data_IF_835254898051
#
_entry.id   IF_835254898051
#
_cell.length_a   1.000
_cell.length_b   1.000
_cell.length_c   1.000
_cell.angle_alpha   90.00
_cell.angle_beta   90.00
_cell.angle_gamma   90.00
#
_symmetry.space_group_name_H-M   'P 1'
#
loop_
_entity.id
_entity.type
_entity.pdbx_description
1 polymer ?
#
# COMPACT_ATOMS: atom_id res chain seq x y z
N UNK A 1 -1.17 -22.60 -12.35
CA UNK A 1 -1.87 -21.46 -11.01
C UNK A 1 -0.88 -20.08 -11.47
N UNK A 2 -2.11 -19.06 -11.64
CA UNK A 2 -1.08 -18.03 -12.01
C UNK A 2 -0.52 -17.11 -11.06
N UNK A 3 0.92 -16.66 -10.81
CA UNK A 3 1.56 -15.59 -10.11
C UNK A 3 0.68 -14.69 -9.60
N UNK A 4 0.67 -14.12 -8.62
CA UNK A 4 -0.18 -13.43 -7.78
C UNK A 4 0.87 -12.53 -6.60
N UNK A 5 0.68 -11.35 -7.00
CA UNK A 5 1.15 -10.26 -6.07
C UNK A 5 0.06 -10.01 -5.51
N UNK A 6 0.44 -9.26 -4.43
CA UNK A 6 -1.13 -8.54 -3.51
C UNK A 6 -0.22 -7.01 -3.07
N UNK A 7 -1.28 -6.33 -3.04
CA UNK A 7 -1.50 -5.08 -2.61
C UNK A 7 -2.62 -4.82 -1.23
N UNK A 8 -1.99 -4.30 -0.27
CA UNK A 8 -2.54 -4.40 0.89
C UNK A 8 -2.76 -2.49 1.15
N UNK A 9 -3.36 -1.83 0.98
CA UNK A 9 -3.33 -0.75 1.91
C UNK A 9 -4.21 0.01 3.18
N UNK A 10 -3.35 0.14 4.21
CA UNK A 10 -4.34 0.99 5.35
C UNK A 10 -4.13 2.37 5.60
N UNK A 11 -5.10 3.04 5.19
CA UNK A 11 -5.73 4.90 5.33
C UNK A 11 -6.22 4.88 6.69
N UNK A 12 -5.72 5.68 7.54
CA UNK A 12 -6.12 6.10 8.47
C UNK A 12 -6.34 8.00 8.75
N UNK A 13 -7.15 8.43 9.10
CA UNK A 13 -7.63 10.30 9.30
C UNK A 13 -7.89 9.87 10.72
N UNK A 14 -7.26 11.22 11.29
CA UNK A 14 -7.12 11.23 12.84
C UNK A 14 -7.94 12.92 12.38
N UNK A 15 -9.33 12.75 12.42
CA UNK A 15 -10.07 14.03 12.58
C UNK A 15 -9.97 14.93 14.04
N UNK A 16 -10.98 16.15 13.82
CA UNK A 16 -10.70 17.10 15.02
C UNK A 16 -10.93 16.22 16.11
N UNK A 17 -10.72 16.60 17.53
CA UNK A 17 -11.20 15.82 18.94
C UNK A 17 -10.77 14.44 18.60
N UNK A 18 -10.05 13.98 17.96
CA UNK A 18 -9.28 12.38 17.65
C UNK A 18 -10.80 11.42 17.25
N UNK A 19 -11.12 11.92 16.21
CA UNK A 19 -12.13 10.88 15.58
C UNK A 19 -11.06 10.38 14.62
N UNK A 20 -11.48 8.84 14.63
CA UNK A 20 -10.62 7.70 13.71
C UNK A 20 -11.49 7.55 12.96
N UNK A 21 -11.05 7.78 11.44
CA UNK A 21 -11.64 6.81 9.91
C UNK A 21 -10.47 5.85 9.22
N UNK A 22 -11.41 5.06 9.38
CA UNK A 22 -10.19 4.38 8.71
C UNK A 22 -10.82 3.48 7.72
N UNK A 23 -9.78 3.25 6.54
CA UNK A 23 -10.33 2.53 5.25
C UNK A 23 -8.57 1.34 4.15
N UNK A 24 -9.17 0.32 4.50
CA UNK A 24 -8.46 -0.63 4.21
C UNK A 24 -9.07 -1.26 3.05
N UNK A 25 -7.98 -1.90 2.21
CA UNK A 25 -7.77 -2.90 1.38
C UNK A 25 -7.33 -3.86 0.93
N UNK A 26 -7.35 -4.93 0.45
CA UNK A 26 -6.58 -5.68 0.21
C UNK A 26 -6.93 -6.32 -1.44
N UNK A 27 -5.69 -6.22 -2.31
CA UNK A 27 -6.16 -6.30 -3.53
C UNK A 27 -5.28 -7.66 -4.53
N UNK A 28 -5.97 -8.10 -5.69
CA UNK A 28 -4.97 -9.51 -6.32
C UNK A 28 -4.76 -9.05 -7.37
N UNK A 29 -3.32 -8.75 -7.72
CA UNK A 29 -3.13 -8.65 -9.24
C UNK A 29 -3.08 -10.02 -9.85
N UNK A 30 -3.89 -10.50 -10.84
CA UNK A 30 -3.84 -11.71 -11.69
C UNK A 30 -3.05 -12.18 -12.69
N UNK A 31 -2.52 -11.23 -13.28
CA UNK A 31 -1.49 -11.38 -14.10
C UNK A 31 -0.05 -12.37 -14.29
N UNK A 32 -0.13 -13.48 -14.76
CA UNK A 32 0.35 -14.23 -14.72
C UNK A 32 1.91 -13.73 -15.16
N UNK A 33 2.50 -13.50 -13.58
CA UNK A 33 4.52 -13.01 -13.69
C UNK A 33 4.13 -11.43 -14.31
N UNK A 34 4.75 -11.20 -13.59
CA UNK A 34 5.83 -9.69 -13.68
C UNK A 34 5.71 -8.98 -14.77
N UNK A 35 4.20 -8.03 -14.33
CA UNK A 35 3.65 -7.24 -15.25
C UNK A 35 4.09 -5.45 -14.58
N UNK A 36 4.38 -4.70 -15.23
CA UNK A 36 5.01 -3.44 -14.72
C UNK A 36 3.76 -2.40 -14.64
N UNK A 37 2.34 -2.63 -15.20
CA UNK A 37 1.22 -1.99 -15.24
C UNK A 37 0.83 -2.43 -13.76
N UNK A 38 0.79 -3.31 -12.76
CA UNK A 38 0.50 -2.86 -11.77
C UNK A 38 0.98 -1.89 -10.59
N UNK A 39 2.11 -1.74 -11.13
CA UNK A 39 2.61 0.20 -10.36
C UNK A 39 1.79 0.75 -11.32
N UNK A 40 1.07 1.03 -12.45
CA UNK A 40 0.70 2.55 -12.83
C UNK A 40 -0.68 2.90 -11.13
N UNK A 41 -1.66 1.80 -10.97
CA UNK A 41 -2.23 2.21 -10.12
C UNK A 41 -1.67 2.90 -8.59
N UNK A 42 -0.52 2.28 -8.78
CA UNK A 42 0.23 2.91 -7.54
C UNK A 42 0.73 4.11 -7.57
N UNK A 43 1.06 4.44 -8.42
CA UNK A 43 1.72 6.12 -9.14
C UNK A 43 0.59 6.87 -8.82
N UNK A 44 -0.77 6.70 -9.45
CA UNK A 44 -2.00 7.54 -8.67
C UNK A 44 -1.88 7.40 -7.53
N UNK A 45 -2.26 6.35 -6.86
CA UNK A 45 -2.00 6.32 -5.15
C UNK A 45 -1.22 7.35 -4.00
N UNK A 46 0.28 7.06 -4.89
CA UNK A 46 1.52 8.03 -4.05
C UNK A 46 1.38 9.23 -4.60
N UNK A 47 0.96 9.97 -5.66
CA UNK A 47 0.71 11.04 -5.88
C UNK A 47 -0.39 11.82 -5.38
N UNK A 48 -1.43 11.02 -5.05
CA UNK A 48 -2.38 11.44 -4.24
C UNK A 48 -2.15 11.50 -2.66
N UNK A 49 -1.37 10.00 -1.70
CA UNK A 49 -0.69 10.01 -0.78
C UNK A 49 -0.30 11.43 -0.59
N UNK A 50 1.10 11.83 -1.36
CA UNK A 50 1.45 12.66 -0.87
C UNK A 50 1.01 14.46 -1.06
N UNK A 51 -0.06 14.35 -1.59
CA UNK A 51 -0.81 15.52 -1.68
C UNK A 51 -2.00 15.95 -0.89
N UNK A 52 -2.01 14.73 -0.43
CA UNK A 52 -2.97 14.78 0.93
C UNK A 52 -2.19 14.77 2.68
N UNK A 53 -0.90 14.14 2.35
CA UNK A 53 0.11 14.49 3.52
C UNK A 53 0.76 15.87 3.47
N UNK A 54 1.13 16.34 2.47
CA UNK A 54 1.69 17.36 2.31
C UNK A 54 0.56 18.44 2.90
N UNK A 55 -0.36 18.42 2.40
CA UNK A 55 -1.87 19.44 2.90
C UNK A 55 -2.29 19.18 4.66
N UNK A 56 -2.24 17.91 5.05
CA UNK A 56 -2.42 18.30 6.33
C UNK A 56 -1.37 18.36 7.14
N UNK A 57 0.00 18.40 6.67
CA UNK A 57 1.01 18.84 7.72
C UNK A 57 1.04 20.29 7.22
N UNK A 58 0.59 20.94 6.36
CA UNK A 58 0.89 22.61 6.13
C UNK A 58 -0.01 23.49 7.44
N UNK A 59 -1.46 22.86 7.96
CA UNK A 59 -2.22 23.49 9.00
C UNK A 59 -3.39 23.10 9.24
N UNK A 60 -4.25 23.21 10.16
CA UNK A 60 -4.92 22.47 10.60
C UNK A 60 -6.68 23.11 9.73
N UNK A 61 -6.45 23.91 8.66
CA UNK A 61 -7.49 24.18 7.40
C UNK A 61 -8.05 23.46 7.06
N UNK A 62 -6.87 22.55 6.60
CA UNK A 62 -6.98 21.35 5.33
C UNK A 62 -7.19 20.02 6.44
N UNK A 63 -6.69 19.90 7.43
CA UNK A 63 -7.79 18.91 8.43
C UNK A 63 -8.54 18.94 8.56
N UNK A 64 -9.50 20.31 8.56
CA UNK A 64 -11.00 20.78 8.51
C UNK A 64 -11.45 20.11 7.76
N UNK A 65 -10.72 20.55 6.61
CA UNK A 65 -11.17 20.73 5.15
C UNK A 65 -11.54 18.65 4.86
N UNK A 66 -10.69 18.20 5.16
CA UNK A 66 -11.22 16.77 5.08
C UNK A 66 -12.22 16.25 5.84
N UNK A 67 -12.15 16.25 6.88
CA UNK A 67 -13.09 15.58 8.14
C UNK A 67 -14.44 16.48 7.53
N UNK A 68 -14.61 17.68 7.11
CA UNK A 68 -16.01 18.21 6.22
C UNK A 68 -16.41 17.05 5.72
N UNK A 69 -15.25 17.27 4.23
CA UNK A 69 -15.35 15.88 3.27
C UNK A 69 -15.92 14.82 3.16
N UNK A 70 -15.31 13.77 4.54
CA UNK A 70 -16.05 12.96 4.93
C UNK A 70 -17.18 12.64 4.87
N UNK A 71 -17.39 14.16 5.95
CA UNK A 71 -18.91 13.82 6.49
C UNK A 71 -20.39 13.45 5.00
N UNK A 72 -19.73 14.19 3.51
CA UNK A 72 -20.17 14.02 2.73
C UNK A 72 -20.24 12.78 1.50
N UNK A 73 -18.84 12.53 1.79
CA UNK A 73 -18.42 11.51 0.87
C UNK A 73 -16.82 10.97 1.72
N UNK A 74 -17.34 9.39 1.53
CA UNK A 74 -15.80 8.67 2.11
C UNK A 74 -14.72 9.14 1.42
N UNK A 75 -14.15 9.99 1.31
CA UNK A 75 -12.75 10.03 0.38
C UNK A 75 -11.93 9.26 0.65
N UNK A 76 -11.31 9.31 1.87
CA UNK A 76 -10.48 7.42 2.08
C UNK A 76 -9.75 6.66 1.08
N UNK A 77 -11.64 5.90 1.02
CA UNK A 77 -11.76 4.64 -0.06
C UNK A 77 -11.72 5.39 -1.48
N UNK A 78 -12.36 6.37 -2.15
CA UNK A 78 -12.54 6.95 -3.26
C UNK A 78 -11.04 7.21 -3.88
N UNK A 79 -10.51 8.31 -3.03
CA UNK A 79 -8.88 8.54 -3.25
C UNK A 79 -7.78 7.92 -3.21
N UNK A 80 -7.81 6.32 -2.28
CA UNK A 80 -6.93 6.00 -2.08
C UNK A 80 -7.08 3.91 -2.27
N UNK A 81 -8.01 3.70 -1.72
CA UNK A 81 -8.45 2.18 -2.01
C UNK A 81 -8.95 2.09 -3.11
N UNK A 82 -9.92 3.05 -3.78
CA UNK A 82 -10.22 2.37 -4.96
C UNK A 82 -9.64 2.87 -6.31
N UNK A 83 -8.61 3.67 -5.63
CA UNK A 83 -7.91 4.38 -6.81
C UNK A 83 -7.04 2.58 -7.01
N UNK A 84 -6.17 1.56 -6.72
CA UNK A 84 -6.26 0.72 -6.52
C UNK A 84 -7.04 -0.20 -7.73
N UNK A 85 -8.07 -0.13 -7.52
CA UNK A 85 -9.34 -0.91 -8.85
C UNK A 85 -8.67 -0.92 -9.80
N UNK A 86 -8.65 -2.12 -10.37
CA UNK A 86 -8.55 -1.64 -12.50
C UNK A 86 -8.94 -3.25 -12.85
N UNK A 87 -9.06 -3.86 -14.21
CA UNK A 87 -9.33 -4.42 -15.17
C UNK A 87 -8.61 -5.58 -14.63
N UNK A 88 -7.43 -5.15 -14.06
CA UNK A 88 -5.78 -6.08 -13.82
C UNK A 88 -5.80 -6.52 -12.56
N UNK A 89 -6.93 -6.33 -11.38
CA UNK A 89 -6.22 -6.68 -9.88
C UNK A 89 -8.22 -7.14 -9.57
N UNK A 90 -8.67 -7.56 -8.32
CA UNK A 90 -9.45 -7.40 -7.93
C UNK A 90 -9.56 -7.71 -6.19
N UNK A 91 -10.61 -7.19 -5.61
CA UNK A 91 -10.62 -6.80 -4.29
C UNK A 91 -10.94 -8.22 -3.58
N UNK A 92 -10.06 -8.54 -2.37
CA UNK A 92 -10.00 -9.85 -1.45
C UNK A 92 -10.99 -9.42 -0.09
N UNK A 93 -10.99 -8.46 0.39
CA UNK A 93 -11.66 -8.03 1.40
C UNK A 93 -12.75 -8.88 1.32
N UNK A 94 -13.60 -9.24 0.94
CA UNK A 94 -14.87 -10.12 1.38
C UNK A 94 -13.87 -11.26 1.74
N UNK A 95 -12.69 -11.81 1.88
CA UNK A 95 -12.42 -13.35 1.82
C UNK A 95 -12.34 -13.69 2.98
N UNK A 96 -11.89 -12.35 4.33
CA UNK A 96 -12.02 -12.67 5.64
C UNK A 96 -13.25 -13.41 6.23
N UNK A 97 -14.54 -13.07 5.47
CA UNK A 97 -15.42 -13.82 5.92
C UNK A 97 -15.49 -15.21 5.74
N UNK A 98 -14.50 -16.10 5.70
CA UNK A 98 -14.38 -17.31 5.45
C UNK A 98 -13.32 -17.76 6.81
N UNK A 99 -12.77 -17.05 7.47
CA UNK A 99 -12.13 -17.35 8.41
C UNK A 99 -12.67 -17.04 9.98
N UNK A 100 -12.95 -17.95 11.05
CA UNK A 100 -13.23 -17.59 11.86
C UNK A 100 -12.55 -17.20 12.83
N UNK A 101 -11.22 -16.55 12.80
CA UNK A 101 -10.66 -15.20 13.74
C UNK A 101 -11.36 -14.06 13.51
N UNK A 102 -12.02 -13.95 11.95
CA UNK A 102 -12.02 -12.29 11.62
C UNK A 102 -13.34 -12.58 11.42
N UNK A 103 -14.24 -13.61 12.18
CA UNK A 103 -15.95 -13.98 12.27
C UNK A 103 -16.94 -12.31 12.42
N UNK A 104 -17.62 -12.20 11.59
CA UNK A 104 -18.49 -10.91 11.71
C UNK A 104 -17.63 -9.23 11.75
N UNK A 105 -16.88 -9.60 11.72
CA UNK A 105 -15.38 -7.96 11.28
C UNK A 105 -15.91 -7.99 9.20
N UNK A 106 -15.58 -6.99 9.38
CA UNK A 106 -14.48 -6.49 8.15
C UNK A 106 -13.73 -5.38 7.86
N UNK A 107 -13.31 -5.52 6.36
CA UNK A 107 -11.15 -5.22 6.55
C UNK A 107 -11.51 -3.98 7.59
N UNK A 108 -12.40 -3.20 7.23
CA UNK A 108 -12.30 -1.57 7.84
C UNK A 108 -12.45 -1.56 9.87
N UNK A 109 -12.72 -2.87 10.33
CA UNK A 109 -13.23 -3.29 11.36
C UNK A 109 -12.11 -3.72 12.34
N UNK A 110 -10.99 -4.52 11.57
CA UNK A 110 -10.20 -4.96 12.14
C UNK A 110 -9.52 -4.22 12.85
N UNK A 111 -8.76 -4.71 13.80
CA UNK A 111 -7.32 -4.15 14.94
C UNK A 111 -6.16 -3.83 13.71
N UNK A 112 -5.47 -3.01 13.42
CA UNK A 112 -4.26 -2.59 12.84
C UNK A 112 -3.53 -3.78 12.56
N UNK A 113 -3.20 -4.94 14.13
CA UNK A 113 -2.77 -6.24 13.93
C UNK A 113 -3.27 -7.73 13.07
N UNK A 114 -4.74 -7.37 13.48
CA UNK A 114 -5.42 -8.35 12.55
C UNK A 114 -5.69 -8.13 11.01
N UNK A 115 -5.63 -6.68 10.66
CA UNK A 115 -5.28 -6.29 9.10
C UNK A 115 -3.97 -6.58 8.61
N UNK A 116 -2.65 -6.56 9.13
CA UNK A 116 -1.94 -6.89 9.06
C UNK A 116 -1.28 -8.45 9.02
N UNK A 117 -2.11 -9.01 9.89
CA UNK A 117 -2.21 -10.77 9.89
C UNK A 117 -3.12 -11.18 8.95
N UNK A 118 -4.07 -10.61 8.50
CA UNK A 118 -4.66 -10.72 7.30
C UNK A 118 -3.83 -10.95 5.97
N UNK A 119 -3.73 -9.85 5.78
CA UNK A 119 -2.35 -9.50 4.49
C UNK A 119 -1.51 -10.92 4.39
N UNK A 120 -0.97 -11.02 5.71
CA UNK A 120 0.22 -11.33 5.90
C UNK A 120 -0.12 -13.39 5.34
N UNK A 121 -0.98 -13.75 6.29
CA UNK A 121 -0.87 -15.50 6.83
C UNK A 121 -2.31 -15.58 5.97
N UNK A 122 -3.07 -14.84 5.55
CA UNK A 122 -4.36 -15.85 4.84
C UNK A 122 -4.59 -15.42 3.53
N UNK A 123 -3.82 -14.96 2.87
CA UNK A 123 -4.17 -14.74 1.36
C UNK A 123 -3.14 -15.02 0.53
N UNK A 124 -3.55 -15.64 -0.34
CA UNK A 124 -2.38 -16.70 -1.75
C UNK A 124 -1.88 -15.59 -2.54
N UNK A 125 -0.13 -15.86 -1.95
CA UNK A 125 0.55 -14.61 -2.59
C UNK A 125 1.75 -15.34 -3.03
N UNK A 126 2.11 -15.57 -4.21
CA UNK A 126 3.71 -16.05 -4.62
C UNK A 126 4.56 -15.35 -5.31
N UNK A 127 4.05 -14.07 -5.36
CA UNK A 127 5.16 -12.89 -5.99
C UNK A 127 5.55 -12.06 -4.67
N UNK A 128 5.12 -11.83 -3.85
CA UNK A 128 5.24 -10.97 -2.65
C UNK A 128 4.49 -9.90 -2.63
N UNK A 129 4.30 -8.94 -1.31
CA UNK A 129 2.96 -7.81 -1.02
C UNK A 129 3.32 -6.79 -1.12
N UNK A 130 2.79 -5.98 -1.57
CA UNK A 130 3.33 -4.50 -0.96
C UNK A 130 2.24 -4.42 0.34
N UNK A 131 2.64 -3.36 0.80
CA UNK A 131 2.34 -3.22 2.02
C UNK A 131 2.03 -1.16 2.08
N UNK A 132 1.03 -0.54 2.10
CA UNK A 132 0.93 0.75 2.07
C UNK A 132 0.40 1.41 3.42
N UNK A 133 0.68 2.48 3.97
CA UNK A 133 0.08 2.57 5.17
C UNK A 133 0.50 3.98 5.27
N UNK A 134 -0.54 5.01 5.26
CA UNK A 134 -1.28 6.25 5.06
C UNK A 134 -1.74 6.23 6.15
N UNK A 135 -1.23 7.78 6.91
CA UNK A 135 -1.57 8.23 8.16
C UNK A 135 -1.73 9.83 8.11
N UNK A 136 -3.17 10.52 7.97
CA UNK A 136 -3.40 11.93 7.76
C UNK A 136 -4.06 12.04 9.28
N UNK A 137 -2.65 12.87 10.32
CA UNK A 137 -2.75 13.63 11.33
C UNK A 137 -2.41 14.23 11.65
N UNK A 138 -2.09 15.97 10.92
CA UNK A 138 -1.76 16.81 11.06
C UNK A 138 -0.23 16.90 10.73
N UNK A 139 0.66 17.40 11.20
CA UNK A 139 2.09 17.06 11.14
C UNK A 139 2.82 16.27 11.50
N UNK A 140 1.67 14.54 11.83
CA UNK A 140 2.23 13.11 12.18
C UNK A 140 2.12 13.02 10.57
N UNK A 141 1.53 13.64 9.99
CA UNK A 141 1.18 12.34 8.14
C UNK A 141 2.24 11.87 8.00
N UNK A 142 1.95 10.71 7.15
CA UNK A 142 2.99 10.04 6.01
C UNK A 142 2.21 8.91 4.94
N UNK A 143 3.12 8.84 4.44
CA UNK A 143 2.79 7.95 3.48
C UNK A 143 4.02 7.03 3.35
N UNK A 144 3.83 5.62 4.06
CA UNK A 144 5.25 4.64 4.15
C UNK A 144 4.49 3.12 3.20
N UNK A 145 5.38 2.74 2.68
CA UNK A 145 5.43 1.18 2.11
C UNK A 145 6.51 0.13 2.29
N UNK A 146 6.33 -0.81 2.18
CA UNK A 146 7.33 -1.83 1.92
C UNK A 146 6.68 -2.83 0.96
N UNK A 147 7.71 -3.77 0.46
CA UNK A 147 7.98 -5.13 0.20
C UNK A 147 8.02 -6.13 1.03
N UNK A 148 7.28 -6.93 0.85
CA UNK A 148 7.16 -8.25 1.61
C UNK A 148 7.40 -9.33 0.70
N UNK A 149 8.79 -10.02 0.54
CA UNK A 149 9.04 -11.49 0.13
C UNK A 149 8.40 -12.10 -0.01
N UNK A 150 7.83 -13.53 -0.42
CA UNK A 150 7.27 -14.81 -0.03
C UNK A 150 8.32 -15.32 0.04
N UNK A 151 8.82 -16.00 1.05
CA UNK A 151 10.12 -17.19 1.62
C UNK A 151 9.50 -18.14 2.85
N UNK A 152 7.85 -17.97 2.93
CA UNK A 152 7.38 -19.30 3.49
C UNK A 152 6.42 -18.46 4.99
N UNK A 153 6.63 -19.55 6.00
CA UNK A 153 5.88 -19.54 7.12
C UNK A 153 6.94 -18.88 8.22
N UNK A 154 5.90 -18.22 9.05
CA UNK A 154 6.77 -17.50 10.05
C UNK A 154 6.11 -17.08 11.32
N UNK A 155 6.82 -16.59 12.29
CA UNK A 155 5.92 -15.62 13.25
C UNK A 155 5.33 -14.14 12.36
N UNK A 156 4.70 -13.34 12.75
CA UNK A 156 5.03 -11.88 12.36
C UNK A 156 6.22 -11.22 12.35
N UNK A 157 6.81 -11.24 13.81
CA UNK A 157 8.27 -10.66 13.56
C UNK A 157 9.11 -11.32 12.60
N UNK A 158 9.44 -12.41 12.45
CA UNK A 158 10.06 -13.42 12.04
C UNK A 158 9.92 -12.98 10.36
N UNK A 159 8.94 -12.69 10.03
CA UNK A 159 8.46 -12.65 8.35
C UNK A 159 8.92 -11.26 8.45
N UNK A 160 8.58 -9.97 9.10
CA UNK A 160 9.47 -9.11 9.03
C UNK A 160 10.42 -8.65 9.18
N UNK A 161 11.20 -8.96 9.69
CA UNK A 161 12.73 -9.31 9.93
C UNK A 161 13.22 -9.68 8.85
N UNK A 162 13.22 -10.78 8.44
CA UNK A 162 13.08 -11.66 7.08
C UNK A 162 13.44 -11.07 5.75
N UNK A 163 11.64 -10.74 5.44
CA UNK A 163 11.28 -10.89 4.34
C UNK A 163 10.98 -9.65 3.63
N UNK A 164 10.78 -8.19 4.50
CA UNK A 164 10.79 -6.68 5.04
C UNK A 164 11.73 -6.24 3.94
N UNK A 165 11.49 -5.45 3.20
CA UNK A 165 12.59 -4.63 2.28
C UNK A 165 11.77 -3.41 1.56
N UNK A 166 12.65 -2.15 1.74
CA UNK A 166 12.25 -1.15 0.96
C UNK A 166 13.29 -0.96 0.03
N UNK A 167 14.09 -1.64 -0.31
CA UNK A 167 15.39 -1.68 -1.33
C UNK A 167 14.67 -1.78 -2.45
N UNK A 168 14.74 -0.93 -3.44
CA UNK A 168 14.23 -0.80 -5.02
C UNK A 168 15.02 -2.29 -5.71
N UNK A 169 16.69 -2.30 -5.37
CA UNK A 169 17.77 -3.06 -5.93
C UNK A 169 17.20 -4.73 -5.84
N UNK A 170 16.57 -4.64 -4.48
CA UNK A 170 16.31 -6.04 -4.04
C UNK A 170 14.78 -6.92 -4.39
N UNK A 171 13.82 -5.91 -4.36
CA UNK A 171 12.53 -6.06 -4.69
C UNK A 171 12.54 -6.44 -6.29
N UNK A 172 13.62 -5.02 -7.14
CA UNK A 172 13.89 -5.90 -8.51
C UNK A 172 14.47 -7.44 -8.93
N UNK A 173 15.48 -7.68 -8.07
CA UNK A 173 15.93 -8.86 -8.08
C UNK A 173 14.86 -10.10 -7.73
N UNK A 174 14.17 -9.96 -6.17
CA UNK A 174 13.53 -10.82 -6.03
C UNK A 174 11.99 -10.98 -7.19
N UNK A 175 12.09 -10.05 -7.47
CA UNK A 175 10.85 -10.58 -8.94
C UNK A 175 11.40 -11.13 -10.38
N UNK A 176 12.84 -10.93 -10.80
CA UNK A 176 13.29 -11.21 -11.55
C UNK A 176 14.12 -11.80 -11.83
N UNK A 177 14.04 -12.75 -10.33
CA UNK A 177 15.06 -14.03 -10.48
C UNK A 177 15.03 -14.89 -11.55
N UNK A 178 13.46 -15.95 -11.36
CA UNK A 178 12.86 -16.54 -12.05
C UNK A 178 12.77 -16.43 -13.78
N UNK A 179 13.37 -15.55 -13.91
CA UNK A 179 12.89 -15.42 -15.68
C UNK A 179 13.88 -15.33 -16.43
N UNK A 180 13.64 -16.34 -17.15
CA UNK A 180 14.70 -17.38 -18.05
C UNK A 180 15.09 -16.55 -19.64
N UNK A 181 14.37 -15.49 -19.81
CA UNK A 181 14.76 -14.33 -20.70
C UNK A 181 14.76 -13.03 -20.57
N UNK A 182 16.23 -13.03 -20.58
CA UNK A 182 16.91 -11.89 -20.81
C UNK A 182 16.16 -10.54 -20.95
N UNK A 183 15.68 -10.88 -22.78
CA UNK A 183 15.26 -9.51 -23.10
C UNK A 183 14.00 -9.15 -22.45
N UNK A 184 13.32 -9.56 -21.79
CA UNK A 184 12.14 -9.28 -20.76
C UNK A 184 12.61 -9.34 -19.74
N UNK A 185 13.18 -9.56 -18.86
CA UNK A 185 13.95 -9.35 -18.07
C UNK A 185 14.35 -8.26 -17.90
N UNK A 186 15.12 -7.84 -18.93
CA UNK A 186 15.85 -6.54 -19.58
C UNK A 186 14.45 -4.99 -19.52
N UNK A 187 13.41 -5.95 -20.09
CA UNK A 187 12.62 -4.85 -19.99
C UNK A 187 11.93 -4.36 -18.65
N UNK A 188 11.56 -5.97 -17.93
CA UNK A 188 10.78 -5.81 -16.88
C UNK A 188 11.78 -4.87 -15.67
N UNK A 189 13.08 -5.11 -15.53
CA UNK A 189 13.81 -3.90 -14.30
C UNK A 189 13.31 -2.50 -15.11
N UNK A 190 13.60 -2.34 -16.18
CA UNK A 190 13.69 -0.94 -16.84
C UNK A 190 12.68 -0.45 -16.69
N UNK A 191 11.31 -0.99 -16.62
CA UNK A 191 10.01 -0.66 -15.93
C UNK A 191 9.63 -0.68 -14.79
N UNK A 192 10.22 -1.66 -13.85
CA UNK A 192 9.56 -1.81 -12.60
C UNK A 192 11.05 -0.46 -12.03
N UNK A 193 12.09 -0.51 -12.26
CA UNK A 193 13.08 0.67 -11.70
C UNK A 193 12.41 2.31 -12.33
N UNK A 194 12.10 2.30 -12.91
CA UNK A 194 11.39 3.92 -13.56
C UNK A 194 10.50 4.02 -12.61
N UNK A 195 9.49 3.07 -12.43
CA UNK A 195 7.92 3.17 -11.43
C UNK A 195 8.84 3.31 -10.04
N UNK A 196 9.62 2.69 -9.40
CA UNK A 196 9.92 2.68 -8.30
C UNK A 196 10.79 4.03 -7.57
N UNK A 197 11.81 4.18 -9.04
CA UNK A 197 12.21 5.60 -8.95
C UNK A 197 11.38 6.77 -8.51
N UNK A 198 10.01 6.83 -9.35
CA UNK A 198 8.85 7.70 -9.41
C UNK A 198 8.48 7.83 -7.92
N UNK A 199 8.19 6.71 -7.18
CA UNK A 199 7.25 6.93 -5.94
C UNK A 199 8.85 7.27 -4.68
N UNK A 200 10.20 6.81 -5.14
CA UNK A 200 11.39 7.54 -4.44
C UNK A 200 11.35 9.00 -4.05
N UNK A 201 11.03 9.52 -5.66
CA UNK A 201 10.95 10.80 -5.54
C UNK A 201 9.76 11.45 -5.75
N UNK A 202 8.74 10.84 -5.28
CA UNK A 202 7.43 11.25 -4.63
C UNK A 202 7.49 11.49 -2.90
N UNK A 203 8.19 10.21 -2.31
CA UNK A 203 8.56 10.42 -0.94
C UNK A 203 9.61 11.54 -0.39
N UNK A 204 11.13 11.30 -1.27
CA UNK A 204 11.78 11.97 -0.72
C UNK A 204 11.47 13.78 -0.75
N UNK A 205 10.55 14.20 -1.33
CA UNK A 205 9.99 15.92 -2.09
C UNK A 205 8.84 15.95 -0.71
N UNK A 206 8.47 14.82 0.34
CA UNK A 206 7.99 15.01 1.25
C UNK A 206 8.49 15.61 2.91
N UNK A 207 9.90 14.49 2.74
CA UNK A 207 10.33 14.79 3.84
C UNK A 207 11.79 16.21 3.96
N UNK A 208 12.16 17.03 2.60
CA UNK A 208 13.26 17.84 2.46
C UNK A 208 12.01 19.12 2.76
N UNK A 209 10.62 19.51 2.23
CA UNK A 209 10.15 20.17 3.03
C UNK A 209 10.05 20.48 4.48
N UNK A 210 10.42 19.54 4.96
CA UNK A 210 9.99 19.35 6.42
C UNK A 210 11.43 20.24 7.00
N UNK A 211 12.50 20.15 6.59
CA UNK A 211 13.58 20.62 6.84
C UNK A 211 13.92 21.96 6.32
N UNK A 212 13.38 22.73 5.64
CA UNK A 212 13.32 24.05 5.37
C UNK A 212 12.89 25.41 6.00
N UNK A 213 11.57 24.61 7.19
CA UNK A 213 10.98 25.37 7.92
C UNK A 213 11.31 25.25 9.60
N UNK A 214 12.49 25.75 10.23
CA UNK A 214 12.69 25.58 11.34
C UNK A 214 12.69 27.44 11.54
#
# INVERSE_FOLDING_TARGET
>A
MGQRTQIGINVKFIGENGAKYIERGVYHYQWGGYHPGMFENLIGLFINAKNYVLKAKKDDFYMNEFERKFAYRNWLKMDFVDMLSSDKNYSVNEEIKYYDQFKDKTINTLTEKEYYDFLLNYQDCNDGRIAVDILLDGKNSYCKWNFLKYNGSGSFEEIIERDLTGNTEEIMDYWCENINDEEYKGYLKSGIGKLLSFVEYIGEFVDEQDNEVQ
#
